data_IF_505791657747
#
_entry.id   IF_505791657747
#
_cell.length_a   1.000
_cell.length_b   1.000
_cell.length_c   1.000
_cell.angle_alpha   90.00
_cell.angle_beta   90.00
_cell.angle_gamma   90.00
#
_symmetry.space_group_name_H-M   'P 1'
#
loop_
_entity.id
_entity.type
_entity.pdbx_description
1 polymer ?
#
# COMPACT_ATOMS: atom_id res chain seq x y z
N UNK A 1 30.00 3.43 -28.09
CA UNK A 1 30.58 3.05 -27.44
C UNK A 1 31.61 1.75 -28.84
N UNK A 2 33.11 2.08 -28.76
CA UNK A 2 33.87 1.18 -29.65
C UNK A 2 34.18 -0.61 -29.15
N UNK A 3 33.66 -0.99 -30.77
CA UNK A 3 33.76 -2.39 -30.52
C UNK A 3 35.49 -2.59 -30.42
N UNK A 4 35.83 -3.47 -29.67
CA UNK A 4 37.29 -4.11 -28.66
C UNK A 4 37.22 -5.32 -29.60
N UNK A 5 36.51 -6.05 -30.27
CA UNK A 5 36.64 -7.18 -30.30
C UNK A 5 37.56 -7.80 -31.89
N UNK A 6 38.84 -8.50 -31.35
CA UNK A 6 39.75 -8.62 -32.34
C UNK A 6 39.06 -8.72 -34.40
N UNK A 7 39.50 -7.87 -34.84
CA UNK A 7 39.38 -7.85 -35.93
C UNK A 7 37.90 -6.44 -36.37
N UNK A 8 37.11 -6.52 -35.40
CA UNK A 8 35.90 -5.30 -35.60
C UNK A 8 36.70 -4.27 -35.83
N UNK A 9 35.72 -3.08 -36.38
CA UNK A 9 36.13 -1.74 -36.90
C UNK A 9 34.89 -0.74 -36.46
N UNK A 10 34.28 -1.25 -35.68
CA UNK A 10 32.97 -0.84 -35.48
C UNK A 10 32.70 0.73 -34.51
N UNK A 11 33.27 1.70 -34.58
CA UNK A 11 33.19 2.53 -34.03
C UNK A 11 31.84 3.32 -33.55
N UNK A 12 31.39 3.87 -32.36
CA UNK A 12 30.25 4.78 -31.95
C UNK A 12 28.93 3.78 -32.16
N UNK A 13 28.89 2.74 -31.67
CA UNK A 13 28.13 1.46 -31.73
C UNK A 13 26.45 1.96 -30.67
N UNK A 14 25.86 2.79 -30.82
CA UNK A 14 24.63 3.21 -30.21
C UNK A 14 24.30 1.72 -29.09
N UNK A 15 24.05 0.60 -29.81
CA UNK A 15 23.40 -1.09 -29.01
C UNK A 15 24.48 -1.99 -29.19
N UNK A 16 25.54 -1.71 -28.77
CA UNK A 16 27.14 -2.66 -28.25
C UNK A 16 25.99 -3.96 -27.64
N UNK A 17 25.24 -3.85 -27.06
CA UNK A 17 23.97 -5.44 -26.61
C UNK A 17 23.80 -6.02 -27.82
N UNK A 18 23.30 -5.30 -28.93
CA UNK A 18 23.07 -6.12 -30.04
C UNK A 18 24.47 -6.61 -30.81
N UNK A 19 24.94 -5.48 -31.19
CA UNK A 19 25.99 -5.60 -31.61
C UNK A 19 27.11 -6.85 -31.58
N UNK A 20 27.50 -6.69 -30.13
CA UNK A 20 27.70 -8.08 -29.78
C UNK A 20 26.98 -9.69 -30.09
N UNK A 21 26.44 -9.47 -30.11
CA UNK A 21 25.45 -10.89 -30.25
C UNK A 21 26.03 -11.95 -31.65
N UNK A 22 26.48 -10.72 -32.48
CA UNK A 22 27.06 -11.09 -34.16
C UNK A 22 28.30 -11.95 -33.70
N UNK A 23 29.07 -11.19 -32.86
CA UNK A 23 30.89 -12.17 -32.38
C UNK A 23 30.27 -13.61 -32.04
N UNK A 24 29.48 -13.52 -30.51
CA UNK A 24 29.31 -14.22 -30.42
C UNK A 24 28.12 -15.67 -30.97
N UNK A 25 27.99 -15.37 -31.76
CA UNK A 25 27.08 -16.31 -33.06
C UNK A 25 28.33 -16.71 -34.05
N UNK A 26 29.13 -16.10 -34.38
CA UNK A 26 30.21 -16.52 -35.19
C UNK A 26 31.33 -17.25 -34.07
N UNK A 27 31.54 -17.23 -32.71
CA UNK A 27 32.04 -17.89 -32.10
C UNK A 27 31.39 -19.18 -31.94
N UNK A 28 32.17 -20.26 -32.47
CA UNK A 28 31.90 -21.97 -32.24
C UNK A 28 32.63 -21.98 -30.56
N UNK A 29 33.90 -22.17 -30.70
CA UNK A 29 34.73 -22.44 -29.56
C UNK A 29 34.36 -21.65 -28.23
N UNK A 30 33.26 -20.52 -28.24
CA UNK A 30 32.61 -20.45 -26.86
C UNK A 30 33.89 -19.24 -26.43
N UNK A 31 35.11 -18.98 -26.89
CA UNK A 31 36.07 -17.78 -26.81
C UNK A 31 35.92 -16.37 -26.80
N UNK A 32 36.47 -15.67 -25.91
CA UNK A 32 36.44 -14.45 -26.11
C UNK A 32 37.20 -13.95 -26.43
N UNK A 33 37.51 -12.92 -27.91
CA UNK A 33 38.20 -12.12 -28.30
C UNK A 33 38.39 -10.78 -28.47
N UNK A 34 38.04 -10.78 -26.99
CA UNK A 34 37.68 -9.09 -26.56
C UNK A 34 39.06 -8.54 -26.07
N UNK A 35 39.76 -7.44 -26.86
CA UNK A 35 41.08 -6.73 -26.37
C UNK A 35 40.86 -6.22 -25.02
N UNK A 36 41.75 -7.02 -24.67
CA UNK A 36 41.58 -6.66 -22.79
C UNK A 36 40.92 -7.35 -21.81
N UNK A 37 40.22 -8.24 -22.39
CA UNK A 37 39.51 -9.36 -21.26
C UNK A 37 40.41 -10.17 -20.78
N UNK A 38 39.99 -10.79 -19.65
CA UNK A 38 41.50 -11.67 -18.59
C UNK A 38 41.00 -12.87 -19.04
N UNK A 39 40.14 -13.30 -19.63
CA UNK A 39 39.98 -14.64 -20.12
C UNK A 39 40.07 -14.78 -21.83
N UNK A 40 41.12 -13.43 -22.19
CA UNK A 40 41.02 -13.46 -23.71
C UNK A 40 41.43 -14.84 -24.17
N UNK A 41 40.85 -15.18 -25.33
CA UNK A 41 41.33 -16.46 -25.99
C UNK A 41 40.56 -17.82 -25.18
N UNK A 42 40.76 -18.07 -23.95
CA UNK A 42 39.53 -19.14 -22.71
C UNK A 42 37.99 -19.20 -23.49
N UNK A 43 38.32 -20.71 -23.19
CA UNK A 43 36.98 -21.43 -23.96
C UNK A 43 35.74 -20.89 -22.22
N UNK A 44 34.61 -20.81 -22.58
CA UNK A 44 33.77 -20.76 -21.53
C UNK A 44 32.99 -22.28 -21.35
N UNK A 45 32.92 -22.50 -20.03
CA UNK A 45 32.35 -23.87 -19.58
C UNK A 45 30.64 -24.49 -20.42
N UNK A 46 29.92 -23.09 -20.74
CA UNK A 46 29.19 -23.38 -21.72
C UNK A 46 28.66 -22.02 -22.45
N UNK A 47 27.88 -22.22 -23.47
CA UNK A 47 27.00 -21.57 -24.48
C UNK A 47 26.49 -19.84 -23.60
N UNK A 48 25.81 -20.26 -23.01
CA UNK A 48 25.04 -19.36 -21.61
C UNK A 48 26.28 -18.23 -20.89
N UNK A 49 27.09 -19.04 -20.45
CA UNK A 49 28.24 -18.75 -19.80
C UNK A 49 28.94 -17.83 -20.71
N UNK A 50 29.27 -17.92 -21.81
CA UNK A 50 29.93 -17.30 -22.35
C UNK A 50 29.19 -16.11 -23.06
N UNK A 51 27.75 -15.72 -23.36
CA UNK A 51 26.85 -14.87 -23.65
C UNK A 51 26.50 -14.24 -22.65
N UNK A 52 26.62 -14.70 -21.21
CA UNK A 52 26.62 -13.43 -20.09
C UNK A 52 28.34 -13.09 -20.45
N UNK A 53 29.08 -13.45 -20.33
CA UNK A 53 30.65 -13.13 -20.19
C UNK A 53 30.76 -11.83 -20.81
N UNK A 54 30.16 -12.02 -22.47
CA UNK A 54 30.56 -11.11 -23.45
C UNK A 54 29.71 -10.01 -22.77
N UNK A 55 28.58 -10.19 -22.52
CA UNK A 55 27.46 -8.69 -22.31
C UNK A 55 28.37 -8.26 -21.21
N UNK A 56 29.15 -8.47 -20.09
CA UNK A 56 29.90 -7.51 -19.42
C UNK A 56 30.85 -6.85 -19.85
N UNK A 57 31.22 -6.68 -21.07
CA UNK A 57 32.25 -6.49 -21.66
C UNK A 57 31.54 -4.28 -22.18
N UNK A 58 29.64 -4.74 -22.48
CA UNK A 58 29.20 -3.74 -22.80
C UNK A 58 28.69 -2.52 -21.97
N UNK A 59 28.72 -3.00 -20.60
CA UNK A 59 28.15 -2.21 -19.54
C UNK A 59 27.00 -1.95 -19.76
N UNK A 60 26.53 -2.42 -20.69
CA UNK A 60 25.01 -2.00 -21.46
C UNK A 60 24.18 -2.76 -19.83
N UNK A 61 23.03 -1.98 -19.08
CA UNK A 61 22.29 -2.43 -18.34
C UNK A 61 20.77 -2.41 -18.87
N UNK A 62 20.42 -3.31 -20.06
CA UNK A 62 19.43 -2.94 -20.95
C UNK A 62 17.98 -3.42 -20.25
N UNK A 63 17.68 -3.73 -18.41
CA UNK A 63 16.44 -3.97 -18.46
C UNK A 63 16.65 -2.71 -17.10
N UNK A 64 15.95 -1.83 -17.67
CA UNK A 64 15.21 -0.98 -16.60
C UNK A 64 14.18 -0.91 -16.51
N UNK A 65 13.62 -0.87 -14.86
CA UNK A 65 12.54 -1.30 -13.90
C UNK A 65 11.93 0.56 -14.39
N UNK A 66 10.55 0.57 -14.78
CA UNK A 66 9.81 1.58 -15.37
C UNK A 66 9.67 2.10 -14.16
N UNK A 67 9.05 1.57 -12.59
CA UNK A 67 8.99 1.58 -11.68
C UNK A 67 9.58 2.99 -10.54
N UNK A 68 10.62 2.19 -10.36
CA UNK A 68 11.75 2.88 -9.69
C UNK A 68 13.14 3.28 -10.46
N UNK A 69 13.08 3.59 -11.87
CA UNK A 69 14.20 3.81 -12.82
C UNK A 69 15.97 2.91 -11.91
N UNK A 70 15.55 1.88 -11.80
CA UNK A 70 16.94 1.38 -11.26
C UNK A 70 17.25 0.14 -12.37
N UNK A 71 18.20 0.37 -13.32
CA UNK A 71 19.01 -0.60 -14.14
C UNK A 71 19.51 -1.85 -13.63
N UNK A 72 19.30 -3.04 -14.71
CA UNK A 72 20.05 -4.15 -14.16
C UNK A 72 21.20 -4.73 -15.70
N UNK A 73 22.40 -5.03 -15.45
CA UNK A 73 22.56 -6.07 -16.35
C UNK A 73 22.20 -7.62 -16.71
N UNK A 74 21.16 -8.02 -15.95
CA UNK A 74 20.64 -9.71 -16.36
C UNK A 74 19.37 -9.42 -15.80
N UNK A 75 18.47 -10.13 -16.90
CA UNK A 75 17.10 -10.47 -17.52
C UNK A 75 16.50 -10.90 -15.81
N UNK A 76 17.19 -11.65 -15.24
CA UNK A 76 17.03 -12.97 -14.37
C UNK A 76 16.57 -11.78 -12.76
N UNK A 77 17.57 -10.95 -12.72
CA UNK A 77 17.29 -10.21 -11.45
C UNK A 77 16.61 -8.81 -11.64
N UNK A 78 16.66 -8.07 -13.09
CA UNK A 78 15.65 -7.76 -13.27
C UNK A 78 14.14 -7.91 -13.06
N UNK A 79 13.49 -9.41 -13.69
CA UNK A 79 12.64 -9.52 -13.22
C UNK A 79 12.17 -10.21 -12.16
N UNK A 80 13.14 -11.23 -10.88
CA UNK A 80 13.13 -10.92 -9.13
C UNK A 80 12.68 -9.18 -8.84
N UNK A 81 13.59 -8.20 -8.93
CA UNK A 81 13.06 -7.30 -8.56
C UNK A 81 11.60 -6.29 -8.82
N UNK A 82 11.15 -6.44 -10.31
CA UNK A 82 10.01 -6.04 -10.72
C UNK A 82 8.92 -7.20 -9.69
N UNK A 83 9.02 -8.18 -9.37
CA UNK A 83 8.20 -9.18 -8.98
C UNK A 83 7.94 -8.35 -7.70
N UNK A 84 8.70 -7.72 -6.60
CA UNK A 84 8.43 -6.95 -5.67
C UNK A 84 7.54 -6.03 -5.28
N UNK A 85 7.61 -4.95 -7.00
CA UNK A 85 6.51 -3.92 -6.70
C UNK A 85 5.39 -4.73 -7.13
N UNK A 86 4.83 -5.82 -7.83
CA UNK A 86 3.73 -6.40 -7.93
C UNK A 86 3.04 -7.20 -6.65
N UNK A 87 4.01 -7.37 -5.44
CA UNK A 87 3.64 -7.71 -4.42
C UNK A 87 3.58 -6.76 -3.36
N UNK A 88 3.95 -5.49 -3.74
CA UNK A 88 3.88 -4.23 -2.71
C UNK A 88 2.38 -3.76 -3.35
N UNK A 89 1.99 -3.67 -4.71
CA UNK A 89 1.30 -3.03 -4.57
C UNK A 89 -0.14 -3.94 -4.72
N UNK A 90 -0.08 -5.68 -4.66
CA UNK A 90 -0.95 -5.89 -4.02
C UNK A 90 -1.75 -5.72 -2.57
N UNK A 91 -0.55 -5.68 -2.09
CA UNK A 91 -0.21 -5.04 -0.22
C UNK A 91 -0.94 -3.87 0.09
N UNK A 92 -0.74 -3.11 -0.84
CA UNK A 92 -1.47 -1.44 -0.57
C UNK A 92 -2.86 -1.26 -0.60
N UNK A 93 -2.69 -2.39 -1.80
CA UNK A 93 -4.38 -2.79 -1.89
C UNK A 93 -5.43 -3.27 -0.62
N UNK A 94 -4.73 -4.04 -0.65
CA UNK A 94 -5.20 -5.05 0.61
C UNK A 94 -5.44 -4.08 1.70
N UNK A 95 -4.81 -3.35 1.84
CA UNK A 95 -4.51 -2.21 3.23
C UNK A 95 -5.47 -1.21 3.24
N UNK A 96 -5.66 -0.99 1.87
CA UNK A 96 -6.73 0.19 1.55
C UNK A 96 -7.81 -0.34 1.53
N UNK A 97 -8.19 -1.51 1.28
CA UNK A 97 -9.57 -1.95 1.53
C UNK A 97 -9.45 -1.91 2.75
N UNK A 98 -9.10 -2.81 3.81
CA UNK A 98 -9.17 -2.25 5.26
C UNK A 98 -9.35 -1.19 6.22
N UNK A 99 -8.67 -0.03 5.62
CA UNK A 99 -8.66 1.35 6.25
C UNK A 99 -9.80 1.34 5.52
N UNK A 100 -10.52 1.72 4.41
CA UNK A 100 -12.29 1.80 4.04
C UNK A 100 -13.12 0.58 4.86
N UNK A 101 -13.06 -0.57 5.29
CA UNK A 101 -13.74 -0.78 6.02
C UNK A 101 -13.38 -0.40 7.31
N UNK A 102 -12.61 -0.37 7.92
CA UNK A 102 -12.75 0.57 9.18
C UNK A 102 -13.28 1.87 9.61
N UNK A 103 -13.14 2.60 8.14
CA UNK A 103 -13.73 4.28 8.12
C UNK A 103 -15.30 3.33 8.40
N UNK A 104 -16.15 2.55 7.63
CA UNK A 104 -17.46 2.22 7.67
C UNK A 104 -17.70 1.73 8.72
N UNK A 105 -17.38 1.09 9.92
CA UNK A 105 -17.04 0.30 10.92
C UNK A 105 -17.29 1.70 12.38
N UNK A 106 -16.65 2.64 11.88
CA UNK A 106 -16.53 3.87 13.01
C UNK A 106 -17.16 4.77 13.11
N UNK A 107 -17.85 5.01 11.32
CA UNK A 107 -19.15 5.86 11.08
C UNK A 107 -20.66 4.88 11.84
N UNK A 108 -20.47 3.63 11.40
CA UNK A 108 -21.72 2.96 12.22
C UNK A 108 -21.78 3.39 13.39
N UNK A 109 -20.56 2.83 14.64
CA UNK A 109 -20.95 3.00 15.69
C UNK A 109 -21.07 4.22 16.17
N UNK A 110 -20.39 5.67 15.34
CA UNK A 110 -21.09 7.29 15.98
C UNK A 110 -22.07 7.36 15.50
N UNK A 111 -22.83 6.46 14.83
CA UNK A 111 -24.45 6.54 13.98
C UNK A 111 -25.05 5.92 15.15
N UNK A 112 -24.64 4.92 15.74
CA UNK A 112 -25.27 4.18 16.64
C UNK A 112 -25.18 4.85 18.31
N UNK A 113 -24.05 5.65 18.25
CA UNK A 113 -23.95 6.28 19.61
C UNK A 113 -24.95 7.45 19.71
N UNK A 114 -25.09 8.28 18.50
CA UNK A 114 -25.79 9.03 18.27
C UNK A 114 -27.08 8.80 18.84
N UNK A 115 -27.73 7.97 18.25
CA UNK A 115 -29.42 6.69 18.14
C UNK A 115 -29.64 6.61 19.67
N UNK A 116 -28.41 6.26 20.17
CA UNK A 116 -28.40 5.82 21.62
C UNK A 116 -28.93 6.61 22.25
N UNK A 117 -28.19 8.16 22.07
CA UNK A 117 -28.48 9.41 23.06
C UNK A 117 -29.72 10.22 23.01
N UNK A 118 -30.23 9.94 21.38
CA UNK A 118 -31.25 10.74 21.00
C UNK A 118 -32.64 9.75 22.14
N UNK A 119 -32.46 8.77 21.96
CA UNK A 119 -33.56 7.75 22.37
C UNK A 119 -33.09 8.23 24.43
N UNK A 120 -31.98 7.97 24.99
CA UNK A 120 -31.89 8.03 26.44
C UNK A 120 -32.66 9.86 26.56
N UNK A 121 -32.02 10.73 25.40
CA UNK A 121 -32.63 12.02 25.87
C UNK A 121 -34.39 12.04 25.99
N UNK A 122 -34.98 11.35 25.18
CA UNK A 122 -36.44 10.87 24.67
C UNK A 122 -37.11 10.50 26.09
N UNK A 123 -36.56 9.22 26.32
CA UNK A 123 -36.89 8.71 27.76
C UNK A 123 -36.89 9.03 28.82
N UNK A 124 -35.87 10.14 29.20
CA UNK A 124 -35.59 11.30 30.09
C UNK A 124 -36.62 12.47 30.58
N UNK A 125 -36.98 13.19 29.26
CA UNK A 125 -38.13 13.48 28.75
C UNK A 125 -39.09 13.32 29.55
N UNK A 126 -39.87 11.88 28.90
CA UNK A 126 -40.98 11.55 28.84
C UNK A 126 -41.05 11.12 30.84
N UNK A 127 -40.13 10.71 31.39
CA UNK A 127 -39.68 10.63 32.67
C UNK A 127 -39.88 11.96 33.38
N UNK A 128 -39.49 12.88 33.07
CA UNK A 128 -39.48 14.21 33.71
C UNK A 128 -41.11 14.71 33.69
N UNK A 129 -41.72 14.61 32.46
CA UNK A 129 -43.25 14.56 32.15
C UNK A 129 -44.23 13.58 33.05
N UNK A 130 -44.33 12.38 32.98
CA UNK A 130 -44.64 12.00 34.07
C UNK A 130 -44.56 12.13 34.99
N UNK A 131 -43.25 12.28 35.63
CA UNK A 131 -42.97 12.98 37.23
C UNK A 131 -43.89 14.37 37.68
N UNK A 132 -44.21 14.74 36.39
CA UNK A 132 -44.73 16.21 36.76
C UNK A 132 -46.31 16.20 37.37
N UNK A 133 -46.74 15.34 36.01
CA UNK A 133 -48.28 14.82 36.21
C UNK A 133 -48.49 14.45 37.54
N UNK A 134 -47.73 13.68 38.07
CA UNK A 134 -48.16 12.62 39.59
C UNK A 134 -48.12 14.05 40.66
N UNK A 135 -46.73 15.02 40.40
CA UNK A 135 -46.50 15.85 41.30
C UNK A 135 -48.15 16.63 41.42
N UNK A 136 -48.75 16.96 40.41
CA UNK A 136 -49.52 17.70 40.19
C UNK A 136 -51.06 17.30 40.84
N UNK A 137 -51.38 15.61 40.37
CA UNK A 137 -52.24 15.08 40.80
C UNK A 137 -52.05 14.70 42.32
N UNK A 138 -50.83 14.62 43.44
CA UNK A 138 -50.78 14.53 44.34
C UNK A 138 -50.73 16.11 45.45
N UNK A 139 -50.67 16.95 44.63
CA UNK A 139 -51.08 18.38 45.11
C UNK A 139 -52.38 18.82 45.41
N UNK A 140 -53.14 18.05 43.87
CA UNK A 140 -54.65 18.48 43.92
C UNK A 140 -55.08 17.39 45.39
N UNK A 141 -54.83 16.55 45.36
CA UNK A 141 -55.55 15.55 46.07
C UNK A 141 -55.18 16.15 47.56
N UNK A 142 -53.94 16.50 48.32
CA UNK A 142 -53.55 17.54 49.78
C UNK A 142 -54.51 18.12 49.35
N UNK A 143 -54.51 19.14 48.79
CA UNK A 143 -55.19 20.27 49.23
C UNK A 143 -57.07 20.23 49.18
N UNK A 144 -57.29 19.06 48.70
CA UNK A 144 -58.80 19.04 48.71
C UNK A 144 -58.98 17.89 50.10
N UNK A 145 -57.63 17.52 50.89
CA UNK A 145 -58.28 16.44 52.17
C UNK A 145 -57.79 17.59 53.50
N UNK A 146 -56.87 18.58 52.92
CA UNK A 146 -56.39 19.58 54.47
C UNK A 146 -57.06 20.30 54.84
N UNK A 147 -57.66 19.82 55.97
CA UNK A 147 -58.40 21.18 57.07
C UNK A 147 -58.20 22.21 57.73
N UNK A 148 -56.58 22.19 57.54
CA UNK A 148 -55.89 23.54 57.90
C UNK A 148 -54.99 24.05 56.63
N UNK A 149 -55.86 24.73 56.18
CA UNK A 149 -55.32 25.40 54.62
C UNK A 149 -54.28 26.71 55.11
N UNK A 150 -53.71 26.71 56.15
CA UNK A 150 -53.10 27.96 56.62
C UNK A 150 -51.64 27.57 57.46
N UNK A 151 -50.90 26.93 56.44
CA UNK A 151 -49.45 26.48 56.93
C UNK A 151 -48.40 26.60 55.49
N UNK A 152 -48.03 27.54 55.51
CA UNK A 152 -46.53 27.80 54.68
C UNK A 152 -45.62 26.73 54.53
N UNK A 153 -45.84 25.50 54.96
CA UNK A 153 -45.37 24.70 55.01
C UNK A 153 -44.73 23.48 53.87
N UNK A 154 -45.77 23.24 52.68
CA UNK A 154 -45.61 22.81 51.65
C UNK A 154 -45.12 23.10 50.18
N UNK A 155 -44.64 24.44 50.38
CA UNK A 155 -44.06 25.19 49.17
C UNK A 155 -42.09 24.59 49.03
N UNK A 156 -41.45 24.57 50.12
CA UNK A 156 -40.21 24.10 50.07
C UNK A 156 -40.11 22.74 49.64
N UNK A 157 -40.78 21.80 49.80
CA UNK A 157 -40.56 20.28 49.99
C UNK A 157 -40.84 19.50 48.78
N UNK A 158 -41.31 19.97 47.95
CA UNK A 158 -41.76 19.40 46.29
C UNK A 158 -41.61 20.66 45.15
#
# INVERSE_FOLDING_TARGET
>A
MDCKWKGCGEKDVEDMSNHIKIHIRDQKDNVCLWEGCSRYSEANASRGGFYTHCKSHTGDRNYKCTICNIDFSSVNVYYRHKRKHTVLEKKEETSIAKISLLGHLLDFHKQRTVDLLEDLAFKKANLKFINGEIIEVIKKYIKGKNLYSDAKFWNEYL
#
